data_IF_594316645845
#
_entry.id   IF_594316645845
#
_cell.length_a   1.000
_cell.length_b   1.000
_cell.length_c   1.000
_cell.angle_alpha   90.00
_cell.angle_beta   90.00
_cell.angle_gamma   90.00
#
_symmetry.space_group_name_H-M   'P 1'
#
loop_
_entity.id
_entity.type
_entity.pdbx_description
1 polymer ?
#
# COMPACT_ATOMS: atom_id res chain seq x y z
N UNK A 1 -7.30 0.26 16.21
CA UNK A 1 -7.76 1.30 17.47
C UNK A 1 -7.28 2.59 16.67
N UNK A 2 -8.40 3.67 15.97
CA UNK A 2 -7.95 4.88 15.28
C UNK A 2 -7.81 5.70 16.92
N UNK A 3 -6.80 6.60 16.66
CA UNK A 3 -6.43 7.76 17.50
C UNK A 3 -7.90 8.55 17.78
N UNK A 4 -8.83 8.56 17.02
CA UNK A 4 -9.87 9.16 17.29
C UNK A 4 -9.60 10.67 16.60
N UNK A 5 -9.35 10.55 15.17
CA UNK A 5 -8.83 12.34 14.26
C UNK A 5 -10.34 12.24 14.08
N UNK A 6 -10.60 13.75 14.22
CA UNK A 6 -11.96 14.34 13.86
C UNK A 6 -11.75 15.74 13.15
N UNK A 7 -11.79 15.38 11.79
CA UNK A 7 -10.97 16.85 11.23
C UNK A 7 -11.65 17.01 10.09
N UNK A 8 -13.19 17.85 9.40
CA UNK A 8 -13.15 17.89 8.67
C UNK A 8 -12.88 18.37 7.03
N UNK A 9 -11.44 19.12 7.01
CA UNK A 9 -10.50 19.56 6.21
C UNK A 9 -9.86 18.27 5.51
N UNK A 10 -9.22 17.12 6.44
CA UNK A 10 -8.94 16.07 6.21
C UNK A 10 -10.03 15.19 5.59
N UNK A 11 -11.41 15.12 5.62
CA UNK A 11 -12.40 14.73 5.70
C UNK A 11 -12.99 14.49 4.12
N UNK A 12 -13.03 16.23 3.56
CA UNK A 12 -12.87 16.81 2.75
C UNK A 12 -11.60 16.39 1.53
N UNK A 13 -10.69 16.19 1.76
CA UNK A 13 -10.08 15.72 1.11
C UNK A 13 -9.59 14.66 0.47
N UNK A 14 -10.08 13.30 1.15
CA UNK A 14 -10.18 11.85 1.26
C UNK A 14 -11.53 12.28 0.10
N UNK A 15 -12.81 12.29 0.28
CA UNK A 15 -13.87 12.60 -0.44
C UNK A 15 -13.40 12.92 -2.14
N UNK A 16 -12.58 14.18 -2.01
CA UNK A 16 -12.55 14.96 -3.25
C UNK A 16 -11.35 13.32 -3.74
N UNK A 17 -9.92 13.02 -3.25
CA UNK A 17 -9.29 12.32 -3.67
C UNK A 17 -9.76 10.83 -4.32
N UNK A 18 -10.74 10.14 -3.33
CA UNK A 18 -11.22 8.94 -3.92
C UNK A 18 -12.44 9.39 -5.34
N UNK A 19 -12.66 10.37 -5.82
CA UNK A 19 -13.22 10.28 -7.02
C UNK A 19 -12.88 10.80 -7.87
N UNK A 20 -11.60 11.21 -7.56
CA UNK A 20 -10.60 12.04 -8.69
C UNK A 20 -10.00 10.77 -9.53
N UNK A 21 -9.78 10.66 -11.14
CA UNK A 21 -9.50 9.46 -11.80
C UNK A 21 -8.52 10.41 -12.44
N UNK A 22 -7.92 11.49 -12.26
CA UNK A 22 -6.29 12.05 -12.19
C UNK A 22 -5.34 11.28 -11.32
N UNK A 23 -4.27 10.19 -11.66
CA UNK A 23 -3.62 9.63 -10.68
C UNK A 23 -3.06 11.03 -10.02
N UNK A 24 -2.04 11.25 -10.97
CA UNK A 24 -1.08 12.16 -10.55
C UNK A 24 -1.85 13.52 -9.47
N UNK A 25 -3.26 13.46 -9.80
CA UNK A 25 -3.78 14.67 -8.80
C UNK A 25 -4.09 14.13 -7.14
N UNK A 26 -4.64 12.57 -7.44
CA UNK A 26 -5.34 12.12 -6.09
C UNK A 26 -4.01 11.93 -6.04
N UNK A 27 -2.60 11.21 -6.04
CA UNK A 27 -1.31 11.38 -5.92
C UNK A 27 -1.19 12.56 -4.30
N UNK A 28 -0.90 13.37 -5.20
CA UNK A 28 -0.95 14.58 -4.36
C UNK A 28 -1.54 15.34 -3.46
N UNK A 29 -2.95 14.90 -3.36
CA UNK A 29 -4.14 14.81 -2.49
C UNK A 29 -3.50 14.10 -0.84
N UNK A 30 -3.08 12.75 -1.65
CA UNK A 30 -2.90 11.72 -0.25
C UNK A 30 -1.44 12.12 -0.15
N UNK A 31 -0.56 12.68 -0.72
CA UNK A 31 0.61 13.21 0.15
C UNK A 31 0.62 14.52 0.65
N UNK A 32 -0.33 15.25 0.45
CA UNK A 32 -0.66 16.11 1.15
C UNK A 32 -1.27 15.49 2.90
N UNK A 33 -2.09 14.73 2.86
CA UNK A 33 -2.65 13.83 3.97
C UNK A 33 -1.72 13.18 4.96
N UNK A 34 -0.37 12.84 4.22
CA UNK A 34 0.61 11.83 4.98
C UNK A 34 1.27 12.85 5.47
N UNK A 35 1.71 13.88 4.97
CA UNK A 35 2.40 14.70 5.31
C UNK A 35 1.57 15.54 6.52
N UNK A 36 0.66 16.14 6.67
CA UNK A 36 0.06 16.67 7.89
C UNK A 36 -0.39 15.64 8.74
N UNK A 37 -1.06 14.32 8.90
CA UNK A 37 -1.00 13.64 9.58
C UNK A 37 -0.31 12.54 10.24
N UNK A 38 0.76 12.21 9.28
CA UNK A 38 1.78 11.82 9.63
C UNK A 38 3.11 12.52 10.66
N UNK A 39 3.18 13.71 9.74
CA UNK A 39 4.48 14.38 10.05
C UNK A 39 4.63 15.61 10.54
N UNK A 40 3.11 15.86 11.22
CA UNK A 40 2.49 17.25 11.48
C UNK A 40 1.89 17.06 12.78
N UNK A 41 0.98 16.27 12.86
CA UNK A 41 0.33 16.26 13.45
C UNK A 41 0.38 14.75 14.63
N UNK A 42 0.85 13.77 13.52
CA UNK A 42 1.39 12.59 14.61
C UNK A 42 0.29 11.51 15.19
N UNK A 43 -0.87 11.93 14.39
CA UNK A 43 -1.92 10.81 14.13
C UNK A 43 -1.55 9.42 14.12
N UNK A 44 -0.62 8.87 13.67
CA UNK A 44 0.21 8.19 13.74
C UNK A 44 1.87 7.77 13.44
N UNK A 45 2.34 7.07 14.08
CA UNK A 45 3.31 7.24 14.55
C UNK A 45 3.92 5.66 13.55
N UNK A 46 3.80 5.84 12.16
CA UNK A 46 4.78 4.53 11.47
C UNK A 46 6.09 4.48 11.57
N UNK A 47 6.38 3.16 12.22
CA UNK A 47 7.83 2.74 12.64
C UNK A 47 8.72 1.96 11.16
N UNK A 48 7.96 0.88 10.41
CA UNK A 48 8.54 0.54 9.31
C UNK A 48 7.78 -0.44 8.33
N UNK A 49 8.24 -0.83 7.69
CA UNK A 49 7.44 -1.43 6.34
C UNK A 49 7.91 -2.72 6.37
N UNK A 50 6.87 -3.54 6.36
CA UNK A 50 7.66 -5.05 6.10
C UNK A 50 8.41 -5.73 5.26
N UNK A 51 9.16 -6.33 5.09
CA UNK A 51 10.11 -7.06 3.98
C UNK A 51 9.87 -8.25 4.42
N UNK A 52 9.49 -8.68 2.93
CA UNK A 52 9.24 -10.56 2.87
C UNK A 52 10.51 -10.75 2.16
N UNK A 53 11.38 -11.65 2.16
CA UNK A 53 11.73 -12.68 1.66
C UNK A 53 11.01 -14.31 1.22
N UNK A 54 11.11 -14.44 0.03
CA UNK A 54 10.79 -15.78 -0.71
C UNK A 54 11.81 -16.70 -1.37
N UNK A 55 11.96 -17.88 -0.72
CA UNK A 55 12.90 -18.57 -1.45
C UNK A 55 12.19 -19.58 -2.49
N UNK A 56 12.76 -20.34 -3.40
CA UNK A 56 11.80 -20.87 -4.49
C UNK A 56 12.80 -22.25 -4.66
N UNK A 57 12.44 -23.45 -5.17
CA UNK A 57 13.54 -24.36 -5.78
C UNK A 57 13.84 -24.11 -7.06
N UNK A 58 15.12 -24.54 -6.96
CA UNK A 58 15.86 -24.17 -8.76
C UNK A 58 14.96 -25.02 -9.78
N UNK A 59 13.75 -26.05 -10.07
CA UNK A 59 13.12 -26.52 -10.55
C UNK A 59 11.75 -25.97 -10.17
N UNK A 60 11.52 -24.94 -9.81
CA UNK A 60 10.13 -24.10 -9.29
C UNK A 60 10.57 -22.61 -10.39
N UNK A 61 9.42 -22.68 -10.91
CA UNK A 61 9.87 -21.58 -12.46
C UNK A 61 8.13 -20.54 -12.06
N UNK A 62 8.30 -19.35 -12.32
CA UNK A 62 7.02 -18.40 -12.81
C UNK A 62 6.56 -17.84 -11.21
N UNK A 63 7.48 -18.08 -10.63
CA UNK A 63 6.64 -17.44 -8.88
C UNK A 63 6.93 -16.04 -9.26
N UNK A 64 6.29 -15.09 -8.67
CA UNK A 64 6.35 -13.13 -9.15
C UNK A 64 5.70 -13.13 -7.93
N UNK A 65 6.04 -12.06 -6.93
CA UNK A 65 5.96 -11.44 -5.91
C UNK A 65 4.93 -10.35 -6.28
N UNK A 66 3.66 -10.65 -5.48
CA UNK A 66 2.71 -9.97 -5.71
C UNK A 66 2.67 -8.79 -4.88
N UNK A 67 2.48 -7.19 -4.81
CA UNK A 67 2.93 -6.17 -4.27
C UNK A 67 1.55 -6.13 -2.38
N UNK A 68 1.01 -6.59 -3.17
CA UNK A 68 -0.52 -6.79 -2.01
C UNK A 68 -0.57 -8.14 -1.21
N UNK A 69 1.40 -9.30 -1.61
CA UNK A 69 0.41 -9.92 -0.81
C UNK A 69 -0.50 -11.22 -0.98
N UNK A 70 -0.86 -11.07 -1.64
CA UNK A 70 -1.50 -12.02 -2.50
C UNK A 70 -0.76 -13.21 -3.51
N UNK A 71 -0.79 -14.48 -2.98
CA UNK A 71 0.26 -15.24 -3.71
C UNK A 71 -0.54 -15.81 -4.94
N UNK A 72 0.17 -15.56 -5.76
CA UNK A 72 -0.61 -16.31 -7.39
C UNK A 72 0.12 -17.51 -7.69
N UNK A 73 -0.45 -18.51 -8.00
CA UNK A 73 0.40 -19.61 -8.50
C UNK A 73 -0.17 -20.07 -9.57
N UNK A 74 -0.80 -18.91 -10.61
CA UNK A 74 -1.50 -19.59 -11.80
C UNK A 74 -0.37 -19.50 -12.52
N UNK A 75 1.08 -18.76 -12.10
CA UNK A 75 1.68 -18.66 -13.14
C UNK A 75 3.02 -19.74 -13.00
N UNK A 76 2.91 -20.41 -12.25
CA UNK A 76 3.72 -21.35 -11.61
C UNK A 76 3.74 -22.64 -12.07
N UNK A 77 4.81 -23.01 -12.15
CA UNK A 77 5.24 -24.10 -12.49
C UNK A 77 6.48 -24.89 -12.18
N UNK A 78 6.68 -26.16 -12.25
CA UNK A 78 8.07 -27.08 -12.00
C UNK A 78 8.12 -28.22 -12.95
N UNK A 79 9.28 -28.08 -12.97
CA UNK A 79 9.94 -29.28 -13.86
C UNK A 79 9.51 -30.44 -13.61
N UNK A 80 8.72 -31.80 -14.43
CA UNK A 80 8.43 -33.12 -14.11
C UNK A 80 9.59 -33.69 -14.07
N UNK A 81 9.91 -34.46 -13.38
CA UNK A 81 10.31 -35.97 -13.52
C UNK A 81 10.38 -37.28 -14.37
#
# INVERSE_FOLDING_TARGET
MSVGVNDPEVDAILERARIDTDVQRRSRDYQELERRLLYEEYAMIPLWHLKSYFVSQPYVHGFQLNPVFVYDYKTVWKDVQ
#
